data_IF_707508273249
#
_entry.id   IF_707508273249
#
_cell.length_a   1.000
_cell.length_b   1.000
_cell.length_c   1.000
_cell.angle_alpha   90.00
_cell.angle_beta   90.00
_cell.angle_gamma   90.00
#
_symmetry.space_group_name_H-M   'P 1'
#
loop_
_entity.id
_entity.type
_entity.pdbx_description
1 polymer ?
#
# COMPACT_ATOMS: atom_id res chain seq x y z
N UNK A 1 26.46 -26.12 -7.09
CA UNK A 1 25.72 -25.94 -5.56
C UNK A 1 24.45 -25.59 -5.94
N UNK A 2 23.14 -26.39 -4.95
CA UNK A 2 21.91 -25.90 -5.37
C UNK A 2 20.65 -25.47 -4.55
N UNK A 3 20.64 -24.51 -5.18
CA UNK A 3 20.56 -23.09 -4.02
C UNK A 3 18.69 -23.69 -4.07
N UNK A 4 18.52 -23.85 -2.99
CA UNK A 4 17.43 -24.66 -2.52
C UNK A 4 16.56 -23.26 -2.06
N UNK A 5 15.80 -22.69 -2.49
CA UNK A 5 14.77 -21.28 -2.45
C UNK A 5 13.41 -22.69 -1.87
N UNK A 6 12.88 -21.93 -0.57
CA UNK A 6 12.56 -22.89 0.10
C UNK A 6 10.68 -23.70 -0.42
N UNK A 7 10.48 -24.65 -0.30
CA UNK A 7 9.54 -25.43 -1.03
C UNK A 7 8.48 -24.26 -0.80
N UNK A 8 7.29 -24.51 -1.65
CA UNK A 8 5.98 -23.81 -1.36
C UNK A 8 5.31 -23.57 -0.24
N UNK A 9 5.76 -24.94 0.76
CA UNK A 9 5.20 -24.84 2.34
C UNK A 9 5.54 -24.54 2.75
N UNK A 10 7.03 -23.64 2.97
CA UNK A 10 7.61 -22.53 3.76
C UNK A 10 7.02 -21.16 3.42
N UNK A 11 6.63 -21.12 2.68
CA UNK A 11 6.60 -19.70 2.03
C UNK A 11 4.43 -19.52 2.69
N UNK A 12 3.44 -20.60 2.12
CA UNK A 12 2.69 -20.33 2.60
C UNK A 12 1.98 -20.59 3.95
N UNK A 13 3.40 -20.97 5.06
CA UNK A 13 2.95 -20.72 6.64
C UNK A 13 2.77 -19.24 6.88
N UNK A 14 3.56 -18.53 6.31
CA UNK A 14 3.42 -17.48 7.28
C UNK A 14 2.52 -15.91 6.68
N UNK A 15 1.86 -16.93 5.54
CA UNK A 15 0.36 -16.29 5.05
C UNK A 15 -1.01 -17.08 5.73
N UNK A 16 -0.34 -18.21 6.23
CA UNK A 16 -2.03 -19.07 6.71
C UNK A 16 -2.24 -18.54 7.86
N UNK A 17 -1.96 -17.41 9.06
CA UNK A 17 -1.89 -17.43 10.08
C UNK A 17 -3.05 -15.97 10.04
N UNK A 18 -4.67 -16.54 9.75
CA UNK A 18 -5.74 -15.79 10.51
C UNK A 18 -6.15 -14.47 9.31
N UNK A 19 -7.32 -14.61 9.04
CA UNK A 19 -7.87 -13.35 8.19
C UNK A 19 -8.50 -12.50 9.04
N UNK A 20 -8.01 -11.43 9.29
CA UNK A 20 -7.94 -10.22 9.96
C UNK A 20 -6.59 -9.60 9.87
N UNK A 21 -6.63 -8.13 9.32
CA UNK A 21 -4.83 -7.80 9.22
C UNK A 21 -3.88 -8.27 8.67
N UNK A 22 -3.64 -7.70 7.29
CA UNK A 22 -2.64 -8.60 6.38
C UNK A 22 -1.63 -7.30 6.61
N UNK A 23 -1.47 -5.98 7.70
CA UNK A 23 -0.16 -5.90 7.97
C UNK A 23 0.41 -6.83 9.05
N UNK A 24 0.97 -7.94 8.45
CA UNK A 24 2.20 -8.98 9.15
C UNK A 24 2.64 -8.24 9.95
N UNK A 25 2.62 -8.49 10.85
CA UNK A 25 3.51 -7.98 12.00
C UNK A 25 5.34 -8.19 11.74
N UNK A 26 5.78 -6.91 11.75
CA UNK A 26 6.85 -7.35 11.27
C UNK A 26 8.20 -8.06 12.28
N UNK A 27 7.44 -8.14 13.45
CA UNK A 27 8.11 -8.82 14.18
C UNK A 27 7.93 -10.51 13.97
N UNK A 28 6.96 -11.04 13.65
CA UNK A 28 6.75 -12.57 13.34
C UNK A 28 7.81 -12.81 12.06
N UNK A 29 8.54 -11.82 11.30
CA UNK A 29 9.62 -11.86 10.08
C UNK A 29 10.77 -11.97 10.99
N UNK A 30 10.87 -10.99 12.22
CA UNK A 30 12.14 -10.75 12.71
C UNK A 30 12.29 -12.10 13.50
N UNK A 31 11.38 -12.51 14.16
CA UNK A 31 11.59 -13.52 15.02
C UNK A 31 11.81 -14.99 14.67
N UNK A 32 11.49 -15.19 13.16
CA UNK A 32 12.14 -16.44 12.79
C UNK A 32 13.73 -16.47 12.07
N UNK A 33 14.37 -15.49 12.14
CA UNK A 33 15.56 -14.90 11.61
C UNK A 33 16.96 -15.82 12.67
N UNK A 34 17.41 -16.61 13.02
CA UNK A 34 18.13 -16.77 14.13
C UNK A 34 19.82 -15.90 13.40
N UNK A 35 20.17 -15.28 14.47
CA UNK A 35 21.28 -14.67 14.08
C UNK A 35 22.87 -15.42 13.28
N UNK A 36 23.16 -15.75 11.83
CA UNK A 36 24.36 -15.86 11.59
C UNK A 36 25.40 -14.59 11.64
N UNK A 37 26.49 -14.94 12.08
CA UNK A 37 27.20 -14.17 12.53
C UNK A 37 28.13 -13.75 11.31
N UNK A 38 28.44 -12.03 11.49
CA UNK A 38 29.64 -11.65 10.74
C UNK A 38 29.86 -11.14 9.29
N UNK A 39 29.13 -10.07 9.29
CA UNK A 39 29.85 -9.12 7.93
C UNK A 39 29.12 -7.76 8.12
N UNK A 40 30.61 -7.01 8.67
CA UNK A 40 29.96 -5.09 9.25
C UNK A 40 29.49 -4.78 8.26
N UNK A 41 29.29 -5.10 6.46
CA UNK A 41 28.77 -4.40 5.58
C UNK A 41 27.60 -4.81 4.54
N UNK A 42 26.87 -5.20 5.40
CA UNK A 42 25.06 -5.59 5.25
C UNK A 42 24.69 -4.67 5.62
N UNK A 43 24.18 -4.01 4.56
CA UNK A 43 22.51 -2.86 4.99
C UNK A 43 21.50 -4.04 5.54
N UNK A 44 21.01 -3.84 6.46
CA UNK A 44 20.06 -5.01 7.18
C UNK A 44 18.88 -4.39 5.83
N UNK A 45 18.11 -6.27 5.76
CA UNK A 45 17.01 -6.05 5.16
C UNK A 45 16.44 -4.94 5.75
N UNK A 46 15.05 -3.61 4.84
CA UNK A 46 14.48 -3.00 5.31
C UNK A 46 13.14 -3.19 6.83
N UNK A 47 13.43 -4.56 7.19
CA UNK A 47 13.33 -5.61 8.64
C UNK A 47 13.70 -5.07 9.66
N UNK A 48 14.88 -4.58 9.49
CA UNK A 48 15.74 -4.03 11.15
C UNK A 48 14.63 -3.27 11.86
N UNK A 49 14.57 -4.33 13.11
CA UNK A 49 13.60 -3.26 14.42
C UNK A 49 13.59 -2.09 14.56
N UNK A 50 14.84 -1.51 13.81
CA UNK A 50 14.93 -0.11 14.60
C UNK A 50 15.67 0.85 13.45
N UNK A 51 14.76 1.81 13.51
CA UNK A 51 14.36 3.15 12.59
C UNK A 51 13.67 4.23 12.55
N UNK A 52 13.79 5.45 11.83
CA UNK A 52 12.71 5.99 11.48
C UNK A 52 11.41 5.62 10.73
N UNK A 53 11.78 4.91 9.72
CA UNK A 53 10.43 4.50 9.07
C UNK A 53 9.99 2.96 9.54
N UNK A 54 10.74 2.47 10.44
CA UNK A 54 9.81 1.64 11.62
C UNK A 54 9.41 2.17 12.81
N UNK A 55 9.66 3.56 13.61
CA UNK A 55 8.43 4.16 14.25
C UNK A 55 7.73 4.57 13.55
N UNK A 56 7.60 5.10 12.62
CA UNK A 56 6.70 5.49 11.69
C UNK A 56 6.12 4.21 11.06
N UNK A 57 6.25 3.55 10.89
CA UNK A 57 5.48 1.78 10.70
C UNK A 57 4.64 1.46 11.89
N UNK A 58 5.28 1.48 12.84
CA UNK A 58 4.76 0.99 14.07
C UNK A 58 3.30 2.15 14.72
N UNK A 59 3.57 3.19 14.30
CA UNK A 59 2.19 4.45 14.90
C UNK A 59 1.26 4.33 13.70
N UNK A 60 1.50 3.95 12.16
CA UNK A 60 0.68 3.76 11.56
C UNK A 60 -0.31 2.69 11.75
N UNK A 61 0.15 1.83 12.31
CA UNK A 61 -0.74 0.44 12.62
C UNK A 61 -1.05 0.69 13.94
N UNK A 62 -0.97 1.54 14.50
CA UNK A 62 -1.92 1.82 15.87
C UNK A 62 -2.78 2.86 15.83
N UNK A 63 -2.56 3.56 14.79
CA UNK A 63 -3.38 4.99 14.40
C UNK A 63 -4.66 4.35 14.06
N UNK A 64 -5.79 4.94 13.82
CA UNK A 64 -6.91 4.25 13.54
C UNK A 64 -7.64 4.76 12.62
N UNK A 65 -8.27 3.44 11.73
CA UNK A 65 -8.89 3.44 10.32
C UNK A 65 -10.24 3.61 10.46
N UNK A 66 -10.98 4.66 9.92
CA UNK A 66 -12.33 5.09 9.56
C UNK A 66 -12.62 4.28 8.32
N UNK A 67 -13.59 2.58 9.10
CA UNK A 67 -14.15 2.03 7.89
C UNK A 67 -15.94 1.36 8.16
N UNK A 68 -16.44 2.14 9.04
CA UNK A 68 -17.78 2.07 9.52
C UNK A 68 -18.66 2.94 9.45
N UNK A 69 -18.43 3.85 8.19
CA UNK A 69 -19.41 4.44 7.35
C UNK A 69 -20.41 3.97 6.91
N UNK A 70 -21.59 5.14 7.02
CA UNK A 70 -22.96 4.36 6.51
C UNK A 70 -22.76 5.38 5.56
N UNK A 71 -22.73 6.42 5.79
CA UNK A 71 -22.53 7.42 4.86
C UNK A 71 -21.14 8.32 4.60
N UNK A 72 -20.91 9.22 3.40
CA UNK A 72 -19.61 10.21 3.34
C UNK A 72 -20.44 11.35 2.90
N UNK A 73 -19.66 11.76 3.21
CA UNK A 73 -20.45 13.66 1.97
C UNK A 73 -19.41 13.80 0.88
N UNK A 74 -19.41 14.22 -0.16
CA UNK A 74 -18.51 14.97 -1.10
C UNK A 74 -17.31 15.34 -0.23
N UNK A 75 -17.48 16.41 0.56
CA UNK A 75 -16.08 17.18 0.93
C UNK A 75 -16.28 16.74 2.77
N UNK A 76 -14.89 16.38 2.59
CA UNK A 76 -14.59 15.99 4.36
C UNK A 76 -14.36 16.92 5.03
N UNK A 77 -15.36 17.78 5.95
CA UNK A 77 -14.88 19.24 6.55
C UNK A 77 -13.96 19.22 7.90
N UNK A 78 -14.51 17.35 8.33
CA UNK A 78 -13.80 17.80 9.68
C UNK A 78 -12.77 16.07 9.96
N UNK A 79 -11.74 16.30 10.97
CA UNK A 79 -10.76 15.19 10.93
C UNK A 79 -11.31 13.35 11.17
N UNK A 80 -12.80 13.84 11.70
CA UNK A 80 -13.39 12.59 12.06
C UNK A 80 -13.45 11.13 10.80
N UNK A 81 -13.81 12.05 9.60
CA UNK A 81 -13.88 11.81 8.12
C UNK A 81 -12.95 10.89 7.24
N UNK A 82 -11.76 10.88 7.70
CA UNK A 82 -10.67 10.85 6.66
C UNK A 82 -9.32 9.89 8.01
N UNK A 83 -8.48 9.49 8.07
CA UNK A 83 -6.90 8.36 8.66
C UNK A 83 -6.29 9.62 9.16
N UNK A 84 -7.37 10.96 9.61
CA UNK A 84 -5.97 12.33 9.88
C UNK A 84 -5.04 11.84 10.68
N UNK A 85 -4.70 11.22 11.84
CA UNK A 85 -4.11 10.91 12.83
C UNK A 85 -2.84 10.15 11.99
N UNK A 86 -3.44 9.03 11.10
CA UNK A 86 -2.19 8.23 9.74
C UNK A 86 -1.87 9.60 9.07
N UNK A 87 -2.39 10.46 8.66
CA UNK A 87 -2.02 11.06 7.77
C UNK A 87 -1.12 12.21 8.12
N UNK A 88 -1.10 13.04 9.40
CA UNK A 88 -0.13 13.59 10.36
C UNK A 88 0.94 13.00 10.96
N UNK A 89 0.71 11.65 11.00
CA UNK A 89 2.12 10.92 11.28
C UNK A 89 3.30 10.64 9.79
N UNK A 90 2.29 10.94 8.78
CA UNK A 90 3.09 10.47 7.43
C UNK A 90 4.30 12.17 7.37
N UNK A 91 3.20 13.51 7.64
CA UNK A 91 3.53 14.91 7.67
C UNK A 91 4.60 15.03 8.27
N UNK A 92 4.44 14.71 9.51
CA UNK A 92 5.45 15.17 11.06
C UNK A 92 6.59 13.66 10.56
N UNK A 93 6.65 12.80 9.80
CA UNK A 93 7.77 11.88 9.48
C UNK A 93 9.25 12.88 9.65
N UNK A 94 10.65 12.51 10.26
CA UNK A 94 11.68 13.06 10.49
C UNK A 94 12.48 12.89 9.73
N UNK A 95 12.24 11.56 8.99
CA UNK A 95 13.62 11.45 7.53
C UNK A 95 13.60 12.30 7.32
N UNK A 96 14.81 12.38 6.29
CA UNK A 96 15.00 13.74 5.24
C UNK A 96 14.96 12.77 3.74
N UNK A 97 15.32 11.66 3.65
CA UNK A 97 14.68 11.56 2.32
C UNK A 97 13.14 10.91 2.16
N UNK A 98 12.29 11.71 1.39
CA UNK A 98 11.01 10.88 1.02
C UNK A 98 10.94 11.18 0.27
N UNK A 99 9.67 10.27 -0.64
CA UNK A 99 8.95 10.57 -1.92
C UNK A 99 7.51 10.68 -1.80
N UNK A 100 7.23 11.45 -2.91
CA UNK A 100 5.64 10.76 -3.27
C UNK A 100 5.10 10.82 -4.66
N UNK A 101 5.08 9.56 -4.81
CA UNK A 101 4.11 8.89 -5.97
C UNK A 101 2.70 9.61 -6.68
N UNK A 102 2.20 10.45 -7.68
CA UNK A 102 1.16 11.10 -8.14
C UNK A 102 0.68 10.07 -9.53
N UNK A 103 0.34 8.48 -8.62
CA UNK A 103 -0.88 7.48 -9.31
C UNK A 103 -1.87 7.26 -9.87
N UNK A 104 -1.84 8.02 -11.21
CA UNK A 104 -3.53 8.07 -11.11
C UNK A 104 -3.56 7.21 -12.57
N UNK A 105 -3.28 6.13 -12.83
CA UNK A 105 -3.62 4.68 -13.97
C UNK A 105 -3.32 3.65 -13.43
N UNK A 106 -4.09 2.78 -13.60
CA UNK A 106 -3.65 1.35 -12.98
C UNK A 106 -3.04 0.27 -13.93
N UNK A 107 -2.92 0.65 -14.93
CA UNK A 107 -2.48 0.09 -15.91
C UNK A 107 -1.31 0.23 -15.95
N UNK A 108 -0.45 1.54 -15.73
CA UNK A 108 0.62 2.17 -15.46
C UNK A 108 1.47 1.41 -14.88
N UNK A 109 2.98 1.69 -15.23
CA UNK A 109 3.92 0.81 -14.58
C UNK A 109 4.58 1.29 -12.77
N UNK A 110 3.70 2.04 -12.23
CA UNK A 110 3.56 2.59 -10.95
C UNK A 110 4.08 1.90 -9.79
N UNK A 111 3.46 0.45 -9.74
CA UNK A 111 4.49 -0.50 -8.45
C UNK A 111 5.73 -1.07 -9.24
N UNK A 112 6.44 -0.82 -10.12
CA UNK A 112 7.30 -1.31 -10.65
C UNK A 112 8.51 0.06 -10.85
N UNK A 113 7.82 1.41 -10.92
CA UNK A 113 8.94 2.33 -10.53
C UNK A 113 9.09 2.75 -9.38
N UNK A 114 7.91 2.66 -8.54
CA UNK A 114 8.07 2.53 -6.55
C UNK A 114 8.62 1.54 -6.30
N UNK A 115 8.61 0.34 -6.70
CA UNK A 115 9.76 -0.87 -6.19
C UNK A 115 11.24 -0.25 -6.34
N UNK A 116 11.48 -0.12 -7.86
CA UNK A 116 12.65 0.33 -7.87
C UNK A 116 13.30 1.04 -7.46
N UNK A 117 12.46 2.44 -6.71
CA UNK A 117 12.78 3.55 -6.26
C UNK A 117 13.31 3.31 -4.74
N UNK A 118 12.72 2.05 -4.09
CA UNK A 118 12.72 1.67 -2.85
C UNK A 118 14.20 1.23 -3.07
N UNK A 119 14.22 0.14 -3.93
CA UNK A 119 15.75 -0.83 -4.16
C UNK A 119 17.07 0.29 -4.17
N UNK A 120 17.01 1.46 -5.38
CA UNK A 120 17.53 2.26 -5.32
C UNK A 120 17.99 3.38 -3.88
N UNK A 121 17.18 3.65 -3.44
CA UNK A 121 17.53 3.98 -2.22
C UNK A 121 17.86 3.70 -1.11
N UNK A 122 17.18 2.29 -0.54
CA UNK A 122 17.98 0.96 0.20
C UNK A 122 19.41 0.90 0.36
N UNK A 123 19.54 0.15 -1.31
CA UNK A 123 20.11 -0.73 -1.41
C UNK A 123 21.45 0.46 -1.94
N UNK A 124 21.76 1.17 -2.90
CA UNK A 124 22.26 2.01 -3.20
C UNK A 124 22.59 2.91 -2.76
N UNK A 125 22.10 3.73 -2.58
CA UNK A 125 22.04 5.24 -1.63
C UNK A 125 22.30 4.86 -0.08
N UNK A 126 21.70 3.80 0.42
CA UNK A 126 22.26 3.66 1.06
C UNK A 126 21.54 4.31 2.83
N UNK A 127 19.62 4.34 2.44
CA UNK A 127 18.86 5.11 2.95
C UNK A 127 17.94 4.11 3.67
N UNK A 128 18.41 3.20 4.90
CA UNK A 128 17.30 2.79 5.11
C UNK A 128 15.76 3.14 5.90
N UNK A 129 15.81 4.35 6.03
CA UNK A 129 15.09 5.17 6.29
C UNK A 129 14.42 5.88 5.58
N UNK A 130 14.43 5.39 4.51
CA UNK A 130 13.69 6.62 2.86
C UNK A 130 12.12 5.90 3.07
N UNK A 131 11.34 7.40 3.37
CA UNK A 131 9.74 7.07 3.39
C UNK A 131 9.54 7.29 1.57
N UNK A 132 8.88 6.09 0.87
CA UNK A 132 8.08 6.04 0.15
C UNK A 132 6.30 5.71 0.02
N UNK A 133 5.80 6.72 -0.45
CA UNK A 133 4.10 7.22 -0.25
C UNK A 133 3.57 6.57 -1.85
N UNK A 134 2.18 6.24 -1.88
CA UNK A 134 1.50 6.07 -3.09
C UNK A 134 0.24 7.24 -3.08
N UNK A 135 0.74 8.20 -3.58
CA UNK A 135 -0.71 9.19 -3.68
C UNK A 135 -1.65 8.56 -4.36
N UNK A 136 -2.64 7.99 -4.45
CA UNK A 136 -3.30 7.30 -5.36
C UNK A 136 -4.71 7.71 -5.52
N UNK A 137 -5.07 8.16 -6.85
CA UNK A 137 -6.46 8.69 -7.28
C UNK A 137 -6.30 7.94 -8.67
N UNK A 138 -7.38 8.47 -9.33
CA UNK A 138 -8.39 8.54 -10.64
C UNK A 138 -8.27 6.77 -11.13
N UNK A 139 -7.70 6.38 -12.05
CA UNK A 139 -7.92 4.57 -12.42
C UNK A 139 -7.57 3.67 -11.05
N UNK A 140 -6.00 4.77 -10.79
CA UNK A 140 -5.45 3.90 -9.91
C UNK A 140 -5.90 3.39 -8.38
N UNK A 141 -6.91 4.18 -7.90
CA UNK A 141 -7.57 4.21 -6.76
C UNK A 141 -8.51 2.47 -7.08
N UNK A 142 -8.56 2.00 -7.82
CA UNK A 142 -9.15 0.95 -8.02
C UNK A 142 -8.26 -0.14 -7.60
N UNK A 143 -7.18 -0.20 -7.28
CA UNK A 143 -6.00 -1.20 -6.96
C UNK A 143 -5.98 -1.21 -5.19
N UNK A 144 -6.74 -0.47 -4.57
CA UNK A 144 -6.82 0.03 -2.72
C UNK A 144 -8.35 -0.35 -2.55
N UNK A 145 -8.72 -1.32 -3.36
CA UNK A 145 -10.30 -1.65 -3.04
C UNK A 145 -10.05 -3.23 -2.63
N UNK A 146 -10.57 -3.96 -2.19
CA UNK A 146 -10.71 -5.41 -1.61
C UNK A 146 -11.27 -6.31 -2.90
N UNK A 147 -11.46 -7.37 -2.88
CA UNK A 147 -12.04 -8.02 -4.07
C UNK A 147 -13.51 -8.20 -3.96
N UNK A 148 -14.36 -7.86 -2.67
CA UNK A 148 -15.93 -8.08 -2.71
C UNK A 148 -16.10 -6.62 -3.07
N UNK A 149 -15.45 -5.87 -3.19
CA UNK A 149 -15.77 -4.72 -3.62
C UNK A 149 -15.97 -4.62 -5.44
N UNK A 150 -14.49 -5.52 -5.75
CA UNK A 150 -14.30 -5.55 -7.27
C UNK A 150 -15.47 -6.34 -8.20
N UNK A 151 -15.65 -7.77 -7.22
CA UNK A 151 -16.60 -8.49 -7.69
C UNK A 151 -18.26 -7.77 -7.95
N UNK A 152 -18.43 -7.40 -6.42
CA UNK A 152 -19.90 -6.36 -6.02
C UNK A 152 -19.95 -5.28 -7.54
N UNK A 153 -19.16 -4.07 -7.81
CA UNK A 153 -18.99 -3.76 -8.50
C UNK A 153 -19.01 -3.87 -9.83
N UNK A 154 -18.23 -4.34 -10.11
CA UNK A 154 -17.82 -4.94 -11.71
C UNK A 154 -17.13 -4.38 -11.92
N UNK A 155 -15.66 -3.49 -11.09
CA UNK A 155 -14.77 -2.91 -11.24
C UNK A 155 -14.03 -3.26 -12.12
N UNK A 156 -13.93 -4.29 -12.64
CA UNK A 156 -13.08 -4.64 -14.23
C UNK A 156 -13.61 -3.71 -15.55
N UNK A 157 -14.73 -3.31 -14.99
CA UNK A 157 -15.14 -2.49 -16.27
C UNK A 157 -14.82 -1.03 -16.41
N UNK A 158 -14.12 -0.51 -15.18
CA UNK A 158 -14.30 0.37 -14.81
C UNK A 158 -12.34 0.62 -15.02
N UNK A 159 -11.53 -0.52 -14.51
CA UNK A 159 -10.31 -0.60 -14.15
C UNK A 159 -9.32 -0.50 -16.21
N UNK A 160 -10.60 -0.91 -16.92
CA UNK A 160 -9.91 -1.22 -18.62
C UNK A 160 -9.28 -2.08 -18.66
N UNK A 161 -8.59 -2.18 -20.26
CA UNK A 161 -7.52 -3.26 -19.85
C UNK A 161 -7.79 -4.73 -19.69
N UNK A 162 -7.13 -5.60 -19.28
CA UNK A 162 -7.23 -7.01 -19.01
C UNK A 162 -7.10 -7.47 -17.80
N UNK A 163 -7.82 -6.47 -17.21
CA UNK A 163 -8.44 -6.23 -15.21
C UNK A 163 -9.72 -7.56 -14.83
N UNK A 164 -9.43 -8.62 -14.72
CA UNK A 164 -10.65 -9.02 -14.46
C UNK A 164 -11.14 -9.59 -13.02
N UNK A 165 -9.63 -9.28 -11.63
CA UNK A 165 -9.56 -9.58 -10.93
C UNK A 165 -8.67 -8.18 -10.59
N UNK A 166 -8.79 -7.96 -9.09
CA UNK A 166 -7.29 -6.63 -8.48
C UNK A 166 -6.09 -7.69 -8.10
N UNK A 167 -5.55 -8.11 -9.34
CA UNK A 167 -4.54 -8.86 -9.49
C UNK A 167 -3.37 -8.09 -8.41
N UNK A 168 -3.05 -6.64 -8.46
CA UNK A 168 -2.22 -5.90 -7.96
C UNK A 168 -2.26 -6.23 -6.29
N UNK A 169 -3.61 -6.34 -5.36
CA UNK A 169 -3.23 -6.73 -4.53
C UNK A 169 -3.68 -8.68 -4.33
N UNK A 170 -3.52 -9.36 -4.86
CA UNK A 170 -3.17 -10.98 -4.81
C UNK A 170 -1.73 -11.12 -4.35
N UNK A 171 -1.85 -12.08 -3.61
CA UNK A 171 -0.93 -12.32 -2.76
C UNK A 171 -0.09 -13.29 -3.69
N UNK A 172 1.42 -13.72 -3.84
CA UNK A 172 2.29 -13.31 -4.58
C UNK A 172 2.94 -14.67 -4.08
N UNK A 173 3.60 -15.61 -3.93
CA UNK A 173 4.74 -16.43 -3.76
C UNK A 173 5.81 -15.46 -3.74
N UNK A 174 6.14 -14.74 -2.94
CA UNK A 174 7.31 -14.06 -3.14
C UNK A 174 7.93 -14.32 -1.70
N UNK A 175 9.46 -14.20 -2.21
CA UNK A 175 10.59 -14.52 -1.11
C UNK A 175 11.20 -13.35 -0.58
N UNK A 176 10.68 -13.53 0.42
CA UNK A 176 11.09 -12.31 1.31
C UNK A 176 12.72 -12.56 2.05
N UNK A 177 13.66 -13.59 1.67
CA UNK A 177 15.03 -13.31 1.96
C UNK A 177 15.74 -13.15 1.34
N UNK A 178 16.99 -12.02 1.97
CA UNK A 178 17.73 -11.29 1.18
C UNK A 178 18.43 -11.66 0.01
N UNK A 179 19.20 -13.55 0.24
CA UNK A 179 19.99 -14.13 -0.54
C UNK A 179 19.05 -14.20 -1.62
N UNK A 180 17.86 -13.98 -2.08
CA UNK A 180 17.29 -14.06 -3.21
C UNK A 180 17.10 -12.76 -4.03
N UNK A 181 17.72 -11.83 -3.24
CA UNK A 181 17.73 -10.42 -4.58
C UNK A 181 17.65 -10.50 -5.83
N UNK A 182 18.39 -11.18 -6.46
CA UNK A 182 18.58 -11.48 -7.54
C UNK A 182 17.69 -12.26 -8.17
N UNK A 183 16.34 -13.17 -7.15
CA UNK A 183 15.41 -13.64 -8.19
C UNK A 183 14.25 -12.84 -8.47
N UNK A 184 14.21 -13.19 -9.47
CA UNK A 184 12.56 -12.45 -10.34
C UNK A 184 11.16 -12.76 -9.24
N UNK A 185 11.35 -13.50 -8.84
CA UNK A 185 10.33 -14.34 -7.62
C UNK A 185 10.40 -12.95 -6.22
N UNK A 186 11.25 -12.47 -5.94
CA UNK A 186 11.59 -12.09 -4.82
C UNK A 186 10.98 -10.78 -4.15
N UNK A 187 10.68 -10.05 -3.44
CA UNK A 187 10.10 -8.88 -3.12
C UNK A 187 10.63 -7.98 -3.78
N UNK A 188 12.08 -7.51 -3.69
CA UNK A 188 12.89 -6.87 -4.69
C UNK A 188 12.86 -7.29 -6.20
N UNK A 189 12.45 -8.10 -6.46
CA UNK A 189 12.01 -8.29 -7.98
C UNK A 189 10.68 -7.93 -8.53
N UNK A 190 10.45 -8.28 -9.68
CA UNK A 190 9.11 -8.20 -10.26
C UNK A 190 7.50 -9.14 -9.31
N UNK A 191 7.98 -10.01 -9.27
CA UNK A 191 7.12 -10.32 -8.20
C UNK A 191 6.15 -9.51 -7.27
N UNK A 192 7.73 -8.29 -6.32
CA UNK A 192 6.95 -7.42 -5.45
C UNK A 192 6.34 -6.17 -6.44
N UNK A 193 6.15 -6.25 -7.39
CA UNK A 193 5.17 -5.39 -8.54
C UNK A 193 3.72 -5.45 -7.69
N UNK A 194 3.32 -5.17 -6.41
CA UNK A 194 2.45 -5.65 -5.55
C UNK A 194 2.21 -4.44 -4.80
N UNK A 195 0.88 -4.30 -3.83
CA UNK A 195 0.52 -3.23 -3.70
C UNK A 195 1.10 -4.19 -1.45
N UNK A 196 0.20 -5.39 -1.94
CA UNK A 196 0.80 -5.86 -0.52
C UNK A 196 2.75 -6.23 0.29
N UNK A 197 3.21 -6.52 -1.17
CA UNK A 197 4.66 -6.91 -1.29
C UNK A 197 5.21 -5.47 -1.13
N UNK A 198 5.17 -4.42 -1.66
CA UNK A 198 5.74 -2.91 -1.16
C UNK A 198 5.37 -2.48 0.37
N UNK A 199 4.03 -3.20 0.94
CA UNK A 199 3.37 -2.40 2.13
C UNK A 199 4.56 -3.10 2.76
N UNK A 200 4.79 -4.39 2.72
CA UNK A 200 5.79 -5.23 3.71
C UNK A 200 6.99 -4.39 3.87
N UNK A 201 7.60 -3.80 2.18
CA UNK A 201 8.97 -3.44 2.53
C UNK A 201 8.35 -1.37 3.03
N UNK A 202 7.42 -1.11 3.81
CA UNK A 202 7.13 0.03 4.25
C UNK A 202 6.97 1.08 3.63
N UNK A 203 6.38 0.90 2.01
CA UNK A 203 5.41 2.09 1.42
C UNK A 203 4.26 1.83 2.01
N UNK A 204 3.62 3.23 2.00
CA UNK A 204 2.73 3.77 2.33
C UNK A 204 2.07 4.04 1.65
N UNK A 205 0.60 3.56 1.42
CA UNK A 205 -0.37 3.84 0.22
C UNK A 205 -1.66 4.70 1.06
N UNK A 206 -1.95 6.07 0.03
CA UNK A 206 -2.84 6.75 0.12
C UNK A 206 -4.21 6.64 -0.78
N UNK A 207 -5.64 6.31 -0.30
CA UNK A 207 -6.45 6.39 -0.89
C UNK A 207 -6.84 7.94 -1.03
N UNK A 208 -7.43 8.38 -2.31
CA UNK A 208 -8.42 9.49 -2.44
C UNK A 208 -9.80 9.55 -2.02
N UNK A 209 -10.26 10.43 -0.86
CA UNK A 209 -11.63 10.52 -1.02
C UNK A 209 -12.65 11.33 -2.25
N UNK A 210 -11.54 12.02 -3.01
CA UNK A 210 -12.81 12.36 -4.42
C UNK A 210 -12.59 11.47 -5.31
N UNK A 211 -11.43 10.63 -5.36
CA UNK A 211 -11.91 9.66 -6.18
C UNK A 211 -12.51 8.79 -6.03
N UNK A 212 -13.20 7.53 -4.55
CA UNK A 212 -14.18 7.14 -4.65
C UNK A 212 -15.06 7.49 -4.75
N UNK A 213 -15.30 9.36 -4.57
CA UNK A 213 -16.41 10.04 -4.72
C UNK A 213 -16.89 10.03 -6.48
N UNK A 214 -15.67 9.92 -7.35
CA UNK A 214 -15.99 10.23 -8.41
C UNK A 214 -16.61 8.60 -9.21
N UNK A 215 -15.60 7.10 -8.19
CA UNK A 215 -16.39 6.35 -8.93
C UNK A 215 -17.39 5.88 -8.70
N UNK A 216 -18.29 6.24 -7.21
CA UNK A 216 -19.25 6.00 -6.58
C UNK A 216 -20.35 6.61 -7.74
N UNK A 217 -19.91 7.74 -8.14
CA UNK A 217 -20.69 8.60 -9.35
C UNK A 217 -20.91 7.63 -10.55
N UNK A 218 -19.61 7.13 -11.30
CA UNK A 218 -19.69 6.57 -12.12
C UNK A 218 -20.52 5.19 -12.07
N UNK A 219 -20.27 4.40 -10.89
CA UNK A 219 -21.14 3.09 -10.74
C UNK A 219 -22.57 3.35 -10.71
N UNK A 220 -23.11 4.79 -10.09
CA UNK A 220 -24.46 4.65 -10.29
C UNK A 220 -25.13 5.30 -11.84
N UNK A 221 -24.04 5.94 -12.54
CA UNK A 221 -24.48 6.59 -14.32
C UNK A 221 -24.28 5.34 -14.97
N UNK A 222 -23.46 4.08 -14.44
CA UNK A 222 -23.54 3.18 -15.67
C UNK A 222 -24.79 1.56 -15.02
N UNK A 223 -25.72 2.31 -13.73
CA UNK A 223 -26.36 1.20 -13.34
C UNK A 223 -25.60 0.26 -12.57
N UNK A 224 -25.19 0.13 -12.03
CA UNK A 224 -23.83 -0.53 -11.65
C UNK A 224 -24.10 -0.18 -9.97
N UNK A 225 -25.73 -1.10 -9.25
CA UNK A 225 -25.47 -0.65 -7.84
C UNK A 225 -27.11 -1.90 -7.09
N UNK A 226 -26.57 -2.60 -7.09
CA UNK A 226 -26.99 -3.82 -6.88
C UNK A 226 -28.05 -3.60 -5.48
N UNK A 227 -27.07 -2.97 -4.57
CA UNK A 227 -28.22 -2.74 -3.51
C UNK A 227 -29.02 -1.35 -3.53
N UNK A 228 -28.87 -0.93 -4.32
CA UNK A 228 -29.77 0.34 -4.84
C UNK A 228 -29.61 1.27 -3.68
N UNK A 229 -27.97 1.77 -3.03
CA UNK A 229 -27.67 2.45 -2.19
C UNK A 229 -27.94 4.02 -2.96
N UNK A 230 -27.90 5.03 -2.42
CA UNK A 230 -27.44 6.44 -2.14
C UNK A 230 -26.00 6.74 -2.79
N UNK A 231 -25.72 7.24 -3.53
CA UNK A 231 -24.25 8.06 -3.86
C UNK A 231 -23.34 7.81 -3.03
N UNK A 232 -23.95 8.50 -1.14
CA UNK A 232 -23.26 8.86 -0.36
C UNK A 232 -22.80 7.61 0.66
N UNK A 233 -23.98 6.50 -0.44
CA UNK A 233 -23.64 5.31 1.14
C UNK A 233 -22.56 4.24 0.10
N UNK A 234 -22.97 4.24 -1.44
CA UNK A 234 -21.83 3.28 -2.13
C UNK A 234 -20.31 4.14 -2.00
N UNK A 235 -20.44 5.57 -1.92
CA UNK A 235 -19.12 6.00 -1.32
C UNK A 235 -18.73 5.84 0.19
N UNK A 236 -19.43 5.59 0.86
CA UNK A 236 -19.06 4.90 2.55
C UNK A 236 -18.39 3.44 2.23
N UNK A 237 -19.39 2.48 1.42
CA UNK A 237 -19.22 1.37 1.26
C UNK A 237 -17.64 0.61 0.70
N UNK A 238 -17.35 1.93 -0.52
CA UNK A 238 -16.08 1.59 -1.32
C UNK A 238 -14.87 2.01 -0.42
N UNK A 239 -15.38 3.03 1.14
CA UNK A 239 -14.49 3.82 1.62
C UNK A 239 -13.84 2.10 2.65
N UNK A 240 -15.28 1.62 2.99
CA UNK A 240 -14.94 0.92 4.05
C UNK A 240 -14.49 -0.47 3.68
N UNK A 241 -13.74 -0.75 2.18
CA UNK A 241 -13.53 -1.55 1.59
C UNK A 241 -12.47 -1.34 1.03
N UNK A 242 -11.42 -0.61 1.59
CA UNK A 242 -10.11 -0.01 1.56
C UNK A 242 -8.95 -1.09 1.85
N UNK A 243 -8.29 -1.55 1.27
CA UNK A 243 -7.00 -2.75 1.38
C UNK A 243 -6.83 -1.86 2.92
N UNK A 244 -6.48 -2.99 3.77
CA UNK A 244 -5.85 -3.07 5.24
C UNK A 244 -4.12 -2.30 4.93
N UNK A 245 -4.29 -1.17 5.75
CA UNK A 245 -2.74 -0.72 5.41
C UNK A 245 -2.93 0.54 4.83
N UNK A 246 -4.16 0.59 4.10
CA UNK A 246 -3.95 2.06 3.05
C UNK A 246 -4.08 2.80 4.01
N UNK A 247 -4.20 4.35 3.88
CA UNK A 247 -4.55 5.42 4.21
C UNK A 247 -5.50 6.46 3.45
N UNK A 248 -6.44 6.32 4.26
CA UNK A 248 -7.81 7.35 3.48
C UNK A 248 -7.17 9.04 3.72
N UNK A 249 -7.42 9.77 2.58
CA UNK A 249 -6.93 11.36 2.77
C UNK A 249 -8.22 11.70 2.27
N UNK A 250 -8.58 13.08 2.48
CA UNK A 250 -9.56 14.25 2.49
C UNK A 250 -9.56 14.01 0.38
N UNK A 251 -8.40 14.28 0.23
CA UNK A 251 -8.03 14.50 -1.27
C UNK A 251 -6.75 14.21 -1.83
N UNK A 252 -6.67 13.94 -2.88
CA UNK A 252 -4.98 13.74 -3.15
C UNK A 252 -4.37 14.80 -3.75
N UNK A 253 -5.25 15.43 -4.33
CA UNK A 253 -4.55 16.65 -5.14
C UNK A 253 -4.59 17.89 -4.33
N UNK A 254 -4.83 18.01 -2.97
CA UNK A 254 -5.20 18.68 -1.90
C UNK A 254 -3.93 18.66 -1.11
N UNK A 255 -3.78 16.86 -0.91
CA UNK A 255 -2.61 16.18 0.04
C UNK A 255 -0.95 15.77 -0.29
N UNK A 256 -1.51 16.60 -1.98
CA UNK A 256 0.00 16.28 -2.66
C UNK A 256 0.69 18.02 -2.28
N UNK A 257 0.61 19.11 -2.33
CA UNK A 257 1.08 20.10 -1.55
C UNK A 257 1.40 19.80 -0.09
N UNK A 258 0.74 19.62 0.67
CA UNK A 258 0.81 19.31 2.43
C UNK A 258 2.43 18.42 2.29
N UNK A 259 1.96 17.47 1.71
CA UNK A 259 3.50 16.58 1.22
C UNK A 259 4.71 16.78 1.12
N UNK A 260 4.96 17.67 -0.24
CA UNK A 260 6.03 18.60 -0.97
C UNK A 260 6.62 19.83 0.23
N UNK A 261 5.32 20.30 1.07
CA UNK A 261 6.08 21.57 2.31
C UNK A 261 6.54 21.13 3.07
N UNK A 262 6.57 19.78 3.56
CA UNK A 262 7.68 19.10 4.62
C UNK A 262 8.57 18.14 3.88
N UNK A 263 8.55 18.29 2.42
CA UNK A 263 10.02 18.03 1.56
C UNK A 263 9.95 16.72 1.49
N UNK A 264 8.85 15.97 1.16
CA UNK A 264 8.68 15.22 -0.03
C UNK A 264 8.83 15.45 -1.25
N UNK A 265 9.55 14.67 -2.13
CA UNK A 265 10.11 14.57 -3.77
C UNK A 265 9.18 14.44 -4.86
N UNK A 266 8.31 14.66 -5.60
CA UNK A 266 7.33 14.04 -5.84
C UNK A 266 7.65 13.91 -7.33
N UNK A 267 7.29 12.50 -7.69
CA UNK A 267 7.41 11.98 -8.61
C UNK A 267 5.50 10.62 -9.27
N UNK A 268 5.77 11.22 -10.79
CA UNK A 268 4.99 10.54 -11.41
C UNK A 268 5.11 9.72 -12.68
#
# INVERSE_FOLDING_TARGET
MKNHCLSRRGCLQVLALTGSSVLLDARVLAEQNPAVGGDNDRVPAQTAATGKLHALIEQLIKAPRRRDFKTVPMILETPDLWDSEALDAIIGYPGSVKQVWDNTEIGGPWLNMMRNSVNTQVFSFRNPDFLEVSGTHGSAQLALYDEEMWDKYQLPRMAGGNFTTNRLIEPRDVCTHDAAREDAKSMFGPAGNNVLALQLRGVVFMACHNAIWEHSATLLEKGINPDKLSHEAVAAELTNHLVSGVILTPGMAGTLPQLQQVGFCYAK
#
